data_IF_626967422541
#
_entry.id   IF_626967422541
#
_cell.length_a   1.000
_cell.length_b   1.000
_cell.length_c   1.000
_cell.angle_alpha   90.00
_cell.angle_beta   90.00
_cell.angle_gamma   90.00
#
_symmetry.space_group_name_H-M   'P 1'
#
loop_
_entity.id
_entity.type
_entity.pdbx_description
1 polymer ?
#
# COMPACT_ATOMS: atom_id res chain seq x y z
N UNK A 1 19.46 1.82 -16.80
CA UNK A 1 17.96 2.30 -17.15
C UNK A 1 17.89 3.45 -15.60
N UNK A 2 17.51 4.49 -15.45
CA UNK A 2 17.25 4.64 -14.13
C UNK A 2 15.75 5.00 -13.87
N UNK A 3 14.93 3.93 -12.87
CA UNK A 3 13.63 4.23 -12.25
C UNK A 3 13.49 4.76 -11.06
N UNK A 4 12.62 6.29 -11.32
CA UNK A 4 12.40 6.80 -10.45
C UNK A 4 11.02 6.11 -9.34
N UNK A 5 11.05 5.82 -8.34
CA UNK A 5 9.76 5.10 -7.95
C UNK A 5 9.38 6.24 -6.75
N UNK A 6 8.39 6.89 -6.82
CA UNK A 6 7.37 8.28 -6.54
C UNK A 6 6.67 7.93 -5.30
N UNK A 7 6.34 7.89 -3.56
CA UNK A 7 5.69 7.51 -3.00
C UNK A 7 5.40 8.58 -2.02
N UNK A 8 4.10 8.35 -1.43
CA UNK A 8 4.51 9.82 -0.33
C UNK A 8 4.53 9.18 1.28
N UNK A 9 4.85 7.75 1.06
CA UNK A 9 5.23 6.42 2.05
C UNK A 9 6.24 6.10 1.62
N UNK A 10 7.55 5.44 2.52
CA UNK A 10 8.53 3.93 2.10
C UNK A 10 8.79 3.71 3.32
N UNK A 11 9.31 2.40 3.07
CA UNK A 11 10.25 1.53 4.32
C UNK A 11 11.42 2.76 5.12
N UNK A 12 11.75 2.98 6.25
CA UNK A 12 10.78 2.14 7.17
C UNK A 12 9.48 2.42 7.84
N UNK A 13 8.75 3.09 7.04
CA UNK A 13 7.28 3.88 7.45
C UNK A 13 6.70 3.06 7.83
N UNK A 14 6.30 2.23 8.91
CA UNK A 14 5.04 1.15 8.60
C UNK A 14 3.81 1.77 8.92
N UNK A 15 3.28 2.91 9.07
CA UNK A 15 1.94 3.45 9.77
C UNK A 15 0.81 3.33 8.63
N UNK A 16 1.76 3.40 7.43
CA UNK A 16 0.79 3.48 6.11
C UNK A 16 0.30 1.87 5.84
N UNK A 17 0.54 0.81 5.87
CA UNK A 17 0.20 -0.28 6.28
C UNK A 17 0.58 -0.97 4.88
N UNK A 18 -0.11 -2.52 4.57
CA UNK A 18 0.61 -3.42 3.74
C UNK A 18 0.94 -2.86 2.56
N UNK A 19 0.64 -1.78 1.53
CA UNK A 19 1.52 -1.10 0.79
C UNK A 19 2.83 -1.06 0.36
N UNK A 20 3.50 -0.21 2.10
CA UNK A 20 4.83 -0.13 2.41
C UNK A 20 5.65 -1.16 2.20
N UNK A 21 5.40 -2.59 2.38
CA UNK A 21 5.85 -4.02 2.88
C UNK A 21 5.61 -4.57 0.86
N UNK A 22 4.77 -4.51 0.75
CA UNK A 22 4.27 -5.06 -0.90
C UNK A 22 5.18 -3.99 -2.00
N UNK A 23 5.77 -2.48 -1.47
CA UNK A 23 6.40 -1.85 -2.87
C UNK A 23 7.75 -2.04 -2.06
N UNK A 24 8.39 -2.12 -0.82
CA UNK A 24 9.86 -2.43 -0.66
C UNK A 24 9.66 -3.90 -1.20
N UNK A 25 9.04 -5.09 -0.81
CA UNK A 25 9.62 -6.52 -1.06
C UNK A 25 9.41 -6.42 -3.20
N UNK A 26 9.19 -5.87 -3.65
CA UNK A 26 8.69 -5.30 -5.61
C UNK A 26 10.13 -4.76 -5.92
N UNK A 27 10.69 -3.31 -4.65
CA UNK A 27 11.81 -2.58 -5.12
C UNK A 27 12.65 -3.40 -4.66
N UNK A 28 13.52 -4.17 -3.70
CA UNK A 28 14.44 -4.91 -3.10
C UNK A 28 14.14 -6.07 -4.38
N UNK A 29 13.17 -6.86 -4.69
CA UNK A 29 13.14 -8.11 -5.64
C UNK A 29 14.15 -7.43 -7.14
N UNK A 30 13.82 -6.41 -7.90
CA UNK A 30 13.94 -6.10 -9.03
C UNK A 30 15.46 -5.32 -8.97
N UNK A 31 15.54 -4.84 -7.89
CA UNK A 31 17.33 -4.32 -7.52
C UNK A 31 18.06 -5.20 -7.46
N UNK A 32 17.78 -6.73 -6.70
CA UNK A 32 18.27 -7.88 -6.61
C UNK A 32 18.95 -8.66 -8.21
N UNK A 33 17.72 -8.25 -9.05
CA UNK A 33 17.91 -8.80 -10.51
C UNK A 33 19.50 -7.63 -11.40
N UNK A 34 19.83 -6.93 -10.65
CA UNK A 34 20.24 -5.64 -11.22
C UNK A 34 20.17 -4.31 -11.73
N UNK A 35 19.15 -3.82 -11.38
CA UNK A 35 18.07 -2.71 -12.28
C UNK A 35 18.40 -1.89 -10.84
N UNK A 36 19.08 -0.01 -10.99
CA UNK A 36 19.19 0.93 -10.37
C UNK A 36 17.61 1.72 -9.69
N UNK A 37 16.76 1.47 -8.76
CA UNK A 37 15.91 1.74 -8.34
C UNK A 37 16.51 3.49 -7.15
N UNK A 38 15.49 4.33 -7.20
CA UNK A 38 15.63 5.43 -6.91
C UNK A 38 14.38 5.93 -6.44
N UNK A 39 14.12 5.95 -5.10
CA UNK A 39 12.88 6.51 -4.24
C UNK A 39 12.47 7.41 -4.15
N UNK A 40 11.76 8.43 -4.74
CA UNK A 40 11.75 9.75 -4.18
C UNK A 40 10.50 9.56 -3.29
N UNK A 41 10.81 9.68 -1.60
CA UNK A 41 9.43 9.58 -0.71
C UNK A 41 9.20 10.85 -0.01
N UNK A 42 8.80 10.71 1.42
CA UNK A 42 9.16 12.31 2.31
C UNK A 42 9.53 11.42 3.56
N UNK A 43 9.83 12.15 4.96
CA UNK A 43 10.08 11.21 5.91
C UNK A 43 8.57 11.27 6.70
N UNK A 44 7.52 11.38 6.32
CA UNK A 44 6.28 11.32 7.16
C UNK A 44 5.93 9.55 7.63
N UNK A 45 5.47 9.75 8.91
CA UNK A 45 5.64 8.62 9.63
C UNK A 45 4.10 8.29 10.32
N UNK A 46 2.50 8.19 9.56
CA UNK A 46 1.66 8.85 10.58
C UNK A 46 1.87 10.27 11.07
N UNK A 47 1.63 10.08 12.50
CA UNK A 47 1.69 11.37 13.31
C UNK A 47 2.85 12.04 13.39
N UNK A 48 4.04 11.29 13.23
CA UNK A 48 5.21 11.55 13.49
C UNK A 48 6.37 11.92 11.93
N UNK A 49 7.24 11.94 12.14
CA UNK A 49 8.26 11.70 11.10
C UNK A 49 9.86 10.74 11.55
N UNK A 50 10.19 10.19 10.39
CA UNK A 50 11.10 9.20 10.44
C UNK A 50 12.28 10.10 10.77
N UNK A 51 13.19 9.28 11.97
CA UNK A 51 14.59 10.19 12.29
C UNK A 51 15.57 9.22 10.85
N UNK A 52 15.50 10.09 10.02
CA UNK A 52 16.14 9.81 8.26
C UNK A 52 16.96 11.21 8.13
N UNK A 53 18.25 10.79 7.42
CA UNK A 53 18.94 11.99 7.04
C UNK A 53 18.24 12.08 5.64
N UNK A 54 17.91 13.41 5.60
CA UNK A 54 16.41 13.78 4.14
C UNK A 54 17.20 14.44 3.00
N UNK A 55 16.73 14.73 1.90
CA UNK A 55 17.02 15.37 0.87
C UNK A 55 18.50 15.08 0.00
N UNK A 56 18.97 13.62 0.28
CA UNK A 56 19.77 13.26 -0.21
C UNK A 56 19.42 11.85 -0.65
N UNK A 57 19.89 10.77 -1.98
CA UNK A 57 19.80 9.69 -1.93
C UNK A 57 20.53 8.77 -1.71
N UNK A 58 20.15 8.19 -0.52
CA UNK A 58 21.08 7.16 0.21
C UNK A 58 21.06 5.52 0.01
N UNK A 59 21.91 4.98 -0.45
CA UNK A 59 21.54 3.38 -0.52
C UNK A 59 21.07 3.16 0.71
N UNK A 60 20.21 2.13 0.53
CA UNK A 60 19.25 1.30 1.77
C UNK A 60 19.58 -0.06 1.19
N UNK A 61 19.81 -0.52 0.45
CA UNK A 61 20.33 -1.96 -0.36
C UNK A 61 21.24 -1.71 -1.20
N UNK A 62 21.31 -2.64 -1.90
CA UNK A 62 22.41 -2.58 -3.15
C UNK A 62 21.23 -2.36 -4.47
N UNK A 63 22.08 -1.19 -5.15
CA UNK A 63 20.86 -0.93 -6.27
C UNK A 63 19.79 -0.29 -5.69
N UNK A 64 19.33 -0.13 -4.57
CA UNK A 64 17.79 0.72 -4.07
C UNK A 64 18.36 2.05 -3.18
N UNK A 65 18.33 3.24 -4.30
CA UNK A 65 18.39 4.23 -3.50
C UNK A 65 16.98 5.25 -2.60
N UNK A 66 17.32 5.32 -1.42
CA UNK A 66 16.02 6.52 -1.80
C UNK A 66 16.03 7.56 -0.49
N UNK A 67 15.92 8.65 -1.04
CA UNK A 67 15.49 10.02 -0.65
C UNK A 67 14.18 10.65 -0.01
N UNK A 68 14.55 10.55 1.90
CA UNK A 68 13.30 11.49 2.49
C UNK A 68 13.34 12.59 2.52
N UNK A 69 11.99 13.49 1.61
CA UNK A 69 12.31 15.05 1.64
C UNK A 69 11.48 15.15 2.96
N UNK A 70 12.12 16.09 3.57
CA UNK A 70 11.26 17.05 4.73
C UNK A 70 10.14 17.43 5.14
N UNK A 71 9.20 16.73 5.36
CA UNK A 71 8.03 17.61 5.50
C UNK A 71 8.10 18.61 6.46
N UNK A 72 7.23 19.80 6.02
CA UNK A 72 7.38 21.26 7.38
C UNK A 72 6.01 20.56 7.81
N UNK A 73 4.69 19.89 7.24
CA UNK A 73 3.59 19.69 7.12
C UNK A 73 3.36 18.09 7.16
N UNK A 74 3.02 17.28 8.21
CA UNK A 74 3.10 16.09 7.91
C UNK A 74 1.84 15.62 7.00
N UNK A 75 2.11 14.81 6.10
CA UNK A 75 1.39 14.43 5.35
C UNK A 75 0.56 14.94 4.34
N UNK A 76 1.50 16.26 4.25
CA UNK A 76 0.59 17.69 3.87
C UNK A 76 1.71 18.93 2.54
N UNK A 77 2.87 18.80 3.18
CA UNK A 77 3.62 19.92 2.65
C UNK A 77 5.15 19.64 3.14
N UNK A 78 6.12 19.53 1.65
CA UNK A 78 7.47 19.28 1.65
C UNK A 78 7.98 20.34 0.99
N UNK A 79 8.63 21.52 1.40
CA UNK A 79 9.38 21.90 -0.37
C UNK A 79 9.63 22.05 -0.28
N UNK A 80 10.91 21.05 0.23
CA UNK A 80 11.87 19.92 -0.23
C UNK A 80 11.52 19.96 -1.47
N UNK A 81 10.47 18.32 -1.28
CA UNK A 81 9.80 17.53 -1.98
C UNK A 81 9.48 18.33 -3.67
N UNK A 82 8.55 19.56 -3.23
CA UNK A 82 8.18 20.07 -3.95
C UNK A 82 8.75 20.39 -5.48
N UNK A 83 10.19 21.54 -4.70
CA UNK A 83 10.90 21.76 -5.80
C UNK A 83 12.25 21.31 -5.92
N UNK A 84 12.74 19.82 -5.48
CA UNK A 84 13.45 19.07 -5.32
C UNK A 84 12.94 17.67 -6.62
N UNK A 85 11.62 17.31 -6.66
CA UNK A 85 11.63 16.00 -7.47
C UNK A 85 11.71 16.25 -8.95
N UNK A 86 11.62 17.86 -9.32
CA UNK A 86 11.55 17.52 -10.57
C UNK A 86 12.83 17.39 -10.90
N UNK A 87 14.21 17.59 -10.14
CA UNK A 87 15.23 17.06 -11.15
C UNK A 87 15.47 15.39 -10.76
N UNK A 88 15.02 15.03 -9.91
CA UNK A 88 14.75 13.08 -9.35
C UNK A 88 14.01 12.99 -10.88
N UNK A 89 12.63 13.44 -11.39
CA UNK A 89 12.21 12.74 -12.58
C UNK A 89 12.60 13.77 -13.47
N UNK A 90 13.63 14.56 -13.44
CA UNK A 90 14.80 14.88 -15.02
C UNK A 90 15.17 13.54 -15.36
N UNK A 91 16.08 13.39 -14.37
CA UNK A 91 17.85 12.13 -14.51
C UNK A 91 16.89 11.01 -14.50
N UNK A 92 15.29 10.22 -14.33
CA UNK A 92 15.10 9.64 -14.79
C UNK A 92 14.61 8.60 -16.33
N UNK A 93 14.39 7.36 -16.35
CA UNK A 93 14.02 7.14 -17.76
C UNK A 93 12.27 7.11 -18.07
N UNK A 94 12.22 6.14 -16.59
CA UNK A 94 10.71 5.72 -16.18
C UNK A 94 10.48 6.11 -14.83
N UNK A 95 9.16 6.96 -14.73
CA UNK A 95 8.48 7.30 -13.54
C UNK A 95 7.48 6.10 -13.32
N UNK A 96 8.06 5.62 -11.74
CA UNK A 96 6.60 5.28 -11.42
C UNK A 96 5.96 5.27 -9.88
N UNK A 97 4.84 5.71 -10.46
CA UNK A 97 4.36 6.03 -8.81
C UNK A 97 3.18 5.58 -8.38
N UNK A 98 3.48 5.73 -7.38
CA UNK A 98 2.44 5.02 -6.03
C UNK A 98 1.29 5.55 -5.90
N UNK A 99 -0.11 5.26 -5.26
CA UNK A 99 -0.85 5.84 -5.29
C UNK A 99 -1.73 6.87 -5.95
N UNK A 100 -2.54 7.55 -5.74
CA UNK A 100 -3.16 8.55 -6.48
C UNK A 100 -3.57 10.03 -5.70
N UNK A 101 -3.72 10.05 -4.57
CA UNK A 101 -4.76 11.19 -3.66
C UNK A 101 -3.44 11.80 -2.46
N UNK A 102 -2.46 12.39 -3.43
CA UNK A 102 -1.52 12.80 -2.39
C UNK A 102 -0.63 13.92 -3.05
N UNK A 103 -0.44 15.22 -2.41
CA UNK A 103 0.34 16.14 -3.12
C UNK A 103 1.77 15.76 -3.99
N UNK A 104 2.66 15.10 -3.14
CA UNK A 104 3.69 14.32 -4.30
C UNK A 104 3.30 13.45 -5.65
N UNK A 105 2.21 13.23 -5.35
CA UNK A 105 1.55 12.47 -6.60
C UNK A 105 1.45 13.59 -7.79
N UNK A 106 0.76 14.83 -7.25
CA UNK A 106 0.29 15.89 -8.31
C UNK A 106 1.57 16.36 -8.79
N UNK A 107 2.46 16.92 -8.03
CA UNK A 107 3.24 17.51 -8.39
C UNK A 107 4.63 16.64 -9.36
N UNK A 108 4.77 15.25 -9.30
CA UNK A 108 5.73 14.46 -9.53
C UNK A 108 4.61 14.24 -11.12
N UNK A 109 3.63 14.00 -11.40
CA UNK A 109 2.76 13.44 -12.50
C UNK A 109 2.78 15.40 -13.33
N UNK A 110 3.13 16.10 -12.66
CA UNK A 110 3.43 17.55 -13.55
C UNK A 110 4.23 17.24 -14.29
N UNK A 111 5.28 16.82 -12.99
CA UNK A 111 7.23 17.13 -13.92
C UNK A 111 7.45 15.98 -14.83
N UNK A 112 6.68 14.68 -14.53
CA UNK A 112 6.77 13.71 -15.45
C UNK A 112 6.16 14.38 -16.93
N UNK A 113 5.25 14.73 -16.80
CA UNK A 113 3.97 15.30 -18.28
C UNK A 113 5.46 16.57 -18.84
N UNK A 114 5.79 17.00 -18.23
CA UNK A 114 6.37 17.96 -18.76
C UNK A 114 8.18 17.47 -19.20
N UNK A 115 8.37 16.90 -18.35
CA UNK A 115 9.68 15.92 -18.84
C UNK A 115 9.20 14.70 -20.07
N UNK A 116 8.22 14.33 -20.36
CA UNK A 116 7.53 13.55 -21.39
C UNK A 116 8.21 12.03 -21.04
N UNK A 117 8.40 11.93 -19.75
CA UNK A 117 8.87 10.61 -19.45
C UNK A 117 7.51 9.65 -19.24
N UNK A 118 8.22 8.53 -19.45
CA UNK A 118 7.37 6.94 -19.42
C UNK A 118 6.82 6.72 -18.19
N UNK A 119 5.73 6.92 -18.06
CA UNK A 119 4.39 6.89 -16.78
C UNK A 119 3.77 5.63 -16.25
N UNK A 120 4.27 4.72 -15.08
CA UNK A 120 3.52 3.96 -14.69
C UNK A 120 2.88 4.52 -13.68
N UNK A 121 1.45 3.80 -12.83
CA UNK A 121 0.76 4.75 -12.13
C UNK A 121 0.44 3.09 -11.42
N UNK A 122 0.80 3.09 -10.02
CA UNK A 122 -0.16 1.51 -9.54
C UNK A 122 -0.72 2.47 -8.04
N UNK A 123 -1.94 2.47 -8.63
CA UNK A 123 -3.02 3.04 -7.62
C UNK A 123 -3.16 2.25 -6.01
N UNK A 124 -2.61 1.02 -5.65
CA UNK A 124 -2.99 0.67 -4.43
C UNK A 124 -4.39 0.54 -3.70
N UNK A 125 -4.98 0.43 -4.31
CA UNK A 125 -6.73 0.58 -3.91
C UNK A 125 -7.17 1.92 -3.94
N UNK A 126 -6.71 3.13 -3.98
CA UNK A 126 -7.04 4.49 -4.30
C UNK A 126 -7.75 4.49 -5.22
N UNK A 127 -8.65 3.39 -6.39
CA UNK A 127 -9.30 3.97 -7.10
C UNK A 127 -10.73 3.37 -6.45
N UNK A 128 -10.74 2.69 -5.52
CA UNK A 128 -11.32 1.58 -4.63
C UNK A 128 -12.96 2.59 -4.19
N UNK A 129 -14.09 2.02 -4.71
CA UNK A 129 -15.26 2.65 -4.30
C UNK A 129 -15.20 3.11 -2.61
N UNK A 130 -14.74 2.52 -1.55
CA UNK A 130 -14.78 3.15 -0.78
C UNK A 130 -13.49 4.15 -0.24
N UNK A 131 -11.97 4.21 -1.20
CA UNK A 131 -11.48 5.52 -1.20
C UNK A 131 -11.93 6.59 -1.89
N UNK A 132 -12.77 6.40 -3.08
CA UNK A 132 -13.20 7.40 -3.63
C UNK A 132 -14.93 8.16 -3.12
N UNK A 133 -15.14 7.56 -1.98
CA UNK A 133 -16.91 8.15 -1.10
C UNK A 133 -15.92 8.89 -0.07
N UNK A 134 -14.87 7.94 0.39
CA UNK A 134 -14.00 8.86 1.55
C UNK A 134 -13.56 9.96 1.48
N UNK A 135 -13.87 11.06 2.49
CA UNK A 135 -12.93 12.33 2.39
C UNK A 135 -12.81 13.05 0.73
N UNK A 136 -13.05 14.45 0.72
CA UNK A 136 -12.39 15.34 -0.51
C UNK A 136 -13.11 14.54 -1.86
N UNK A 137 -14.16 13.95 -1.66
CA UNK A 137 -14.83 13.71 -3.21
C UNK A 137 -14.80 14.13 -4.21
N UNK A 138 -15.36 15.97 -4.07
CA UNK A 138 -15.46 16.54 -5.05
C UNK A 138 -13.70 16.94 -5.67
N UNK A 139 -12.66 16.81 -4.79
CA UNK A 139 -11.26 16.96 -5.15
C UNK A 139 -10.64 15.79 -6.15
N UNK A 140 -11.19 14.57 -5.72
CA UNK A 140 -10.69 13.47 -6.26
C UNK A 140 -11.20 13.31 -7.27
N UNK A 141 -12.29 13.69 -7.50
CA UNK A 141 -13.06 13.93 -8.79
C UNK A 141 -12.57 14.60 -9.97
N UNK A 142 -12.24 15.75 -9.69
CA UNK A 142 -11.35 17.19 -10.58
C UNK A 142 -10.30 16.34 -11.12
N UNK A 143 -9.33 15.82 -9.93
CA UNK A 143 -7.79 15.40 -10.18
C UNK A 143 -7.99 14.37 -11.17
N UNK A 144 -9.51 13.00 -10.69
CA UNK A 144 -9.00 11.94 -11.29
C UNK A 144 -9.97 12.44 -13.20
N UNK A 145 -10.06 13.51 -13.53
CA UNK A 145 -10.65 13.94 -14.90
C UNK A 145 -9.33 14.64 -15.22
N UNK A 146 -8.40 15.48 -14.76
CA UNK A 146 -7.21 15.88 -15.11
C UNK A 146 -6.42 14.49 -15.63
N UNK A 147 -5.97 13.08 -14.77
CA UNK A 147 -5.09 12.48 -15.00
C UNK A 147 -6.23 11.94 -16.84
N UNK A 148 -7.77 11.58 -16.84
CA UNK A 148 -7.52 11.23 -18.01
C UNK A 148 -7.83 11.64 -19.19
N UNK A 149 -7.37 13.32 -19.10
CA UNK A 149 -7.15 14.02 -20.32
C UNK A 149 -5.98 13.67 -20.80
N UNK A 150 -4.57 12.90 -19.98
CA UNK A 150 -3.60 12.71 -20.46
C UNK A 150 -3.27 10.79 -19.90
N UNK A 151 -4.27 10.67 -20.19
CA UNK A 151 -4.46 8.79 -19.84
C UNK A 151 -3.31 8.03 -20.78
N UNK A 152 -3.25 8.44 -22.56
CA UNK A 152 -2.73 8.19 -22.99
C UNK A 152 -1.31 7.72 -22.74
N UNK A 153 -0.94 8.62 -22.28
CA UNK A 153 0.80 8.68 -21.72
C UNK A 153 0.94 8.02 -20.31
N UNK A 154 -0.06 7.39 -19.82
CA UNK A 154 -0.02 6.40 -18.51
C UNK A 154 -0.16 4.99 -18.82
N UNK A 155 0.69 4.05 -18.02
CA UNK A 155 0.58 3.02 -18.18
C UNK A 155 0.24 2.51 -16.64
N UNK A 156 -1.02 1.68 -16.51
CA UNK A 156 -1.02 1.56 -15.34
C UNK A 156 -1.01 0.01 -14.82
N UNK A 157 -1.16 -0.09 -13.36
CA UNK A 157 -0.33 -1.05 -13.05
C UNK A 157 -1.37 -1.68 -11.94
N UNK A 158 -2.07 -2.48 -12.16
CA UNK A 158 -2.78 -3.00 -11.42
C UNK A 158 -2.49 -4.46 -10.18
N UNK A 159 -2.22 -4.53 -9.19
CA UNK A 159 -2.10 -5.19 -8.00
C UNK A 159 -2.86 -6.41 -7.95
N UNK A 160 -4.38 -6.27 -8.78
CA UNK A 160 -5.15 -7.37 -8.52
C UNK A 160 -6.38 -6.98 -10.07
N UNK A 161 -6.80 -7.90 -10.20
CA UNK A 161 -8.00 -8.24 -11.43
C UNK A 161 -9.12 -7.24 -10.67
N UNK A 162 -9.69 -7.15 -9.05
CA UNK A 162 -10.51 -6.25 -8.97
C UNK A 162 -9.85 -4.72 -9.07
N UNK A 163 -8.68 -5.01 -9.18
CA UNK A 163 -7.84 -3.33 -8.87
C UNK A 163 -7.87 -2.77 -10.78
N UNK A 164 -7.65 -3.52 -11.30
CA UNK A 164 -8.14 -3.88 -12.63
C UNK A 164 -9.60 -2.81 -13.07
N UNK A 165 -10.28 -3.57 -12.69
CA UNK A 165 -11.46 -3.53 -12.44
C UNK A 165 -12.14 -1.90 -12.15
N UNK A 166 -11.37 -1.34 -11.23
CA UNK A 166 -11.86 -0.18 -10.45
C UNK A 166 -10.92 1.30 -11.60
N UNK A 167 -9.71 0.76 -11.89
CA UNK A 167 -9.01 1.30 -13.21
C UNK A 167 -10.45 1.63 -14.29
N UNK A 168 -10.72 0.51 -14.77
CA UNK A 168 -11.44 0.76 -16.33
C UNK A 168 -12.51 1.47 -15.75
N UNK A 169 -13.24 1.37 -14.44
CA UNK A 169 -14.68 1.59 -14.26
C UNK A 169 -14.40 3.43 -14.58
N UNK A 170 -13.32 4.14 -14.07
CA UNK A 170 -12.41 5.46 -13.74
C UNK A 170 -12.02 6.18 -15.23
N UNK A 171 -11.49 5.24 -15.88
CA UNK A 171 -10.41 5.48 -17.71
C UNK A 171 -10.50 3.85 -18.13
N UNK A 172 -11.72 4.23 -19.02
CA UNK A 172 -12.25 2.97 -19.97
C UNK A 172 -10.90 3.23 -20.98
N UNK A 173 -10.27 3.76 -21.64
CA UNK A 173 -9.17 4.08 -22.25
C UNK A 173 -7.92 3.26 -21.81
N UNK A 174 -7.48 3.02 -20.60
CA UNK A 174 -6.42 2.72 -19.67
C UNK A 174 -5.71 1.99 -20.52
N UNK A 175 -4.47 1.97 -20.30
CA UNK A 175 -3.64 0.49 -20.50
C UNK A 175 -3.31 -0.06 -19.65
N UNK A 176 -3.57 -1.17 -19.38
CA UNK A 176 -3.80 -1.68 -17.57
C UNK A 176 -2.40 -3.00 -18.15
N UNK A 177 -1.68 -3.27 -17.15
CA UNK A 177 -1.25 -4.25 -16.86
C UNK A 177 -1.11 -5.00 -15.43
N UNK A 178 -1.69 -6.26 -15.22
CA UNK A 178 -1.94 -6.61 -13.82
C UNK A 178 -0.78 -7.26 -13.74
N UNK A 179 0.06 -7.07 -12.43
CA UNK A 179 1.22 -7.51 -11.41
C UNK A 179 0.50 -8.02 -10.18
N UNK A 180 0.52 -8.93 -9.48
CA UNK A 180 -0.04 -9.13 -8.23
C UNK A 180 1.15 -8.69 -7.66
N UNK A 181 0.97 -8.07 -6.16
CA UNK A 181 2.36 -8.21 -5.10
C UNK A 181 2.57 -9.55 -4.55
N UNK A 182 3.58 -9.51 -4.64
CA UNK A 182 4.27 -10.76 -3.93
C UNK A 182 4.79 -11.36 -2.49
N UNK A 183 4.87 -12.70 -2.46
CA UNK A 183 4.64 -12.61 -0.62
C UNK A 183 6.44 -13.56 -1.20
N UNK A 184 7.00 -13.38 0.48
CA UNK A 184 7.72 -14.19 0.54
C UNK A 184 8.00 -15.76 1.03
N UNK A 185 7.17 -16.26 -0.56
CA UNK A 185 7.22 -17.87 0.04
C UNK A 185 7.50 -18.90 1.09
N UNK A 186 9.01 -18.41 1.13
CA UNK A 186 9.95 -19.31 1.74
C UNK A 186 9.51 -18.88 3.47
N UNK A 187 9.30 -18.00 3.75
CA UNK A 187 8.82 -17.29 4.78
C UNK A 187 7.61 -18.17 5.60
N UNK A 188 7.17 -18.79 4.56
CA UNK A 188 5.86 -19.29 4.99
C UNK A 188 5.49 -20.62 4.78
N UNK A 189 6.95 -21.64 4.84
CA UNK A 189 7.03 -22.59 4.70
C UNK A 189 7.19 -23.64 6.00
N UNK A 190 7.95 -22.78 7.32
CA UNK A 190 7.69 -23.21 8.55
C UNK A 190 6.69 -23.04 9.29
N UNK A 191 6.02 -23.75 9.67
CA UNK A 191 4.92 -24.55 10.76
C UNK A 191 5.31 -25.30 11.65
N UNK A 192 4.66 -24.98 13.38
CA UNK A 192 4.82 -25.73 14.25
C UNK A 192 3.33 -26.01 14.51
N UNK A 193 3.75 -27.56 14.82
CA UNK A 193 2.60 -28.31 15.21
C UNK A 193 2.03 -28.13 16.90
N UNK A 194 0.87 -27.36 16.75
CA UNK A 194 0.42 -27.24 18.06
C UNK A 194 -0.96 -27.27 18.44
N UNK A 195 -1.42 -28.20 19.49
CA UNK A 195 -2.67 -28.90 19.40
C UNK A 195 -3.73 -27.30 19.58
N UNK A 196 -4.73 -27.34 19.00
CA UNK A 196 -6.19 -26.28 19.02
C UNK A 196 -6.34 -25.71 20.23
N UNK A 197 -6.14 -26.62 21.24
CA UNK A 197 -6.23 -25.91 22.57
C UNK A 197 -4.81 -25.56 23.19
N UNK A 198 -3.70 -25.54 22.91
CA UNK A 198 -2.49 -24.57 22.94
C UNK A 198 -2.33 -23.44 22.67
N UNK A 199 -2.86 -23.71 21.19
CA UNK A 199 -3.24 -22.65 20.40
C UNK A 199 -3.97 -21.33 20.76
N UNK A 200 -5.67 -22.06 21.11
CA UNK A 200 -6.14 -20.93 21.72
C UNK A 200 -5.79 -20.37 23.27
N UNK A 201 -5.33 -21.16 23.60
CA UNK A 201 -4.52 -21.11 25.08
C UNK A 201 -3.56 -19.82 24.86
N UNK A 202 -2.89 -19.84 24.12
CA UNK A 202 -1.96 -18.71 23.44
C UNK A 202 -1.86 -17.44 23.64
N UNK A 203 -2.96 -17.49 22.97
CA UNK A 203 -3.62 -16.07 22.50
C UNK A 203 -4.83 -15.35 23.10
N UNK A 204 -5.43 -16.35 23.91
CA UNK A 204 -6.69 -15.85 24.95
C UNK A 204 -6.42 -16.00 26.57
N UNK A 205 -5.04 -17.01 27.01
CA UNK A 205 -5.42 -17.22 27.89
C UNK A 205 -6.39 -17.92 28.71
N UNK A 206 -7.09 -18.40 27.56
CA UNK A 206 -8.65 -19.50 27.83
C UNK A 206 -8.08 -20.79 28.00
N UNK A 207 -8.54 -22.16 28.94
CA UNK A 207 -8.54 -23.35 28.65
C UNK A 207 -9.66 -23.42 28.18
N UNK A 208 -10.74 -24.71 27.01
CA UNK A 208 -11.54 -25.42 26.73
C UNK A 208 -11.32 -26.28 26.36
N UNK A 209 -12.60 -27.41 27.14
CA UNK A 209 -12.32 -28.76 27.37
C UNK A 209 -12.42 -29.58 25.40
N UNK A 210 -12.97 -28.97 25.10
CA UNK A 210 -13.05 -29.75 23.54
C UNK A 210 -13.18 -28.43 22.63
N UNK A 211 -12.68 -28.21 21.45
CA UNK A 211 -12.94 -27.10 20.34
C UNK A 211 -12.47 -28.09 18.83
N UNK A 212 -13.72 -28.12 18.05
CA UNK A 212 -13.49 -28.72 16.82
C UNK A 212 -12.85 -27.77 16.15
N UNK A 213 -12.96 -26.76 15.61
CA UNK A 213 -12.78 -25.94 14.17
C UNK A 213 -11.81 -24.55 15.30
N UNK A 214 -11.14 -24.09 14.45
CA UNK A 214 -10.41 -22.52 14.84
C UNK A 214 -10.40 -21.98 13.45
N UNK A 215 -10.74 -20.49 13.33
CA UNK A 215 -10.87 -19.69 12.16
C UNK A 215 -10.05 -18.93 13.11
N UNK A 216 -9.36 -18.10 12.09
CA UNK A 216 -8.20 -16.86 12.41
C UNK A 216 -8.67 -15.91 11.07
N UNK A 217 -8.47 -14.00 11.60
CA UNK A 217 -8.96 -13.31 10.80
C UNK A 217 -8.01 -12.43 11.32
N UNK A 218 -7.03 -11.95 10.48
CA UNK A 218 -6.21 -10.85 10.96
C UNK A 218 -6.11 -9.53 9.79
N UNK A 219 -6.43 -8.47 10.67
CA UNK A 219 -6.60 -7.49 10.25
C UNK A 219 -7.14 -6.52 10.79
N UNK A 220 -6.96 -4.91 10.42
CA UNK A 220 -7.03 -3.61 11.41
C UNK A 220 -8.23 -4.14 11.24
N UNK A 221 -8.79 -3.11 12.73
CA UNK A 221 -10.34 -3.33 13.08
C UNK A 221 -10.96 -2.17 12.82
N UNK A 222 -11.26 -2.16 11.81
CA UNK A 222 -11.53 -1.31 10.53
C UNK A 222 -12.82 -1.39 9.56
N UNK A 223 -13.97 -0.53 9.43
CA UNK A 223 -15.28 -1.06 8.65
C UNK A 223 -14.74 -1.50 7.46
N UNK A 224 -14.37 -1.09 6.73
CA UNK A 224 -13.91 -1.89 5.66
C UNK A 224 -13.30 -4.06 5.65
N UNK A 225 -13.26 -3.98 6.36
CA UNK A 225 -12.87 -5.29 6.65
C UNK A 225 -14.01 -6.11 7.35
N UNK A 226 -14.89 -5.56 7.60
CA UNK A 226 -16.29 -6.25 7.86
C UNK A 226 -16.24 -7.35 9.01
N UNK A 227 -15.78 -7.27 10.09
CA UNK A 227 -15.47 -8.40 11.02
C UNK A 227 -16.79 -8.56 11.61
N UNK A 228 -18.07 -7.50 11.57
CA UNK A 228 -19.18 -7.97 12.14
C UNK A 228 -20.04 -8.89 11.76
N UNK A 229 -19.93 -8.76 10.11
CA UNK A 229 -20.16 -9.48 9.48
C UNK A 229 -19.95 -10.80 9.10
N UNK A 230 -18.03 -10.99 9.88
CA UNK A 230 -17.90 -12.44 10.05
C UNK A 230 -18.10 -12.56 11.09
N UNK A 231 -18.39 -11.86 12.23
CA UNK A 231 -18.96 -12.30 13.55
C UNK A 231 -20.22 -12.96 13.94
N UNK A 232 -21.04 -12.27 12.88
CA UNK A 232 -23.02 -12.83 12.65
C UNK A 232 -23.02 -14.16 12.18
N UNK A 233 -21.92 -14.60 11.07
CA UNK A 233 -21.68 -15.71 10.26
C UNK A 233 -21.30 -16.82 11.16
N UNK A 234 -20.23 -16.49 11.73
CA UNK A 234 -19.84 -17.72 12.73
C UNK A 234 -20.61 -18.22 13.73
N UNK A 235 -21.35 -16.68 14.72
CA UNK A 235 -22.60 -17.35 14.86
C UNK A 235 -23.59 -18.57 14.47
N UNK A 236 -24.10 -17.88 13.28
CA UNK A 236 -24.63 -19.21 12.73
C UNK A 236 -23.96 -20.74 12.73
N UNK A 237 -22.65 -20.74 12.31
CA UNK A 237 -21.62 -21.82 12.47
C UNK A 237 -21.67 -22.51 13.78
N UNK A 238 -22.23 -21.69 14.47
CA UNK A 238 -21.77 -22.46 15.94
C UNK A 238 -22.88 -23.14 16.47
N UNK A 239 -24.45 -22.98 15.45
CA UNK A 239 -24.95 -24.09 15.79
C UNK A 239 -25.25 -25.24 15.66
N UNK A 240 -24.60 -25.25 14.38
CA UNK A 240 -24.03 -26.99 13.96
C UNK A 240 -22.55 -27.12 14.81
N UNK A 241 -21.95 -26.51 14.64
CA UNK A 241 -20.42 -26.86 15.40
C UNK A 241 -20.03 -26.01 16.39
N UNK A 242 -21.32 -26.09 18.11
CA UNK A 242 -20.92 -25.03 19.46
C UNK A 242 -19.59 -25.26 19.81
N UNK A 243 -18.76 -26.10 19.78
CA UNK A 243 -17.29 -25.64 20.31
C UNK A 243 -16.11 -25.37 19.47
N UNK A 244 -16.30 -24.80 18.21
CA UNK A 244 -16.25 -23.98 17.30
C UNK A 244 -15.40 -22.73 18.35
N UNK A 245 -13.98 -21.95 17.40
CA UNK A 245 -13.15 -20.64 17.94
C UNK A 245 -12.68 -19.48 16.90
N UNK A 246 -13.45 -18.83 17.21
CA UNK A 246 -12.96 -17.63 15.98
C UNK A 246 -12.00 -16.73 17.06
N UNK A 247 -10.87 -16.44 15.91
CA UNK A 247 -9.50 -15.70 16.83
C UNK A 247 -9.64 -14.54 15.47
N UNK A 248 -10.35 -12.88 16.23
CA UNK A 248 -10.11 -11.65 15.75
C UNK A 248 -8.81 -11.27 15.82
N UNK A 249 -7.41 -10.46 14.85
CA UNK A 249 -6.63 -10.23 15.79
C UNK A 249 -6.11 -8.61 14.64
N UNK A 250 -5.64 -7.43 15.14
CA UNK A 250 -5.45 -6.84 14.61
C UNK A 250 -5.09 -5.24 15.41
N UNK A 251 -4.57 -4.12 15.04
CA UNK A 251 -4.91 -3.03 15.23
C UNK A 251 -6.03 -2.13 15.98
N UNK A 252 -6.19 -1.56 16.52
CA UNK A 252 -7.64 -1.01 16.47
C UNK A 252 -7.82 0.52 15.63
N UNK A 253 -8.45 0.57 14.58
CA UNK A 253 -8.61 1.57 13.41
C UNK A 253 -9.74 2.24 14.08
N UNK A 254 -10.73 1.79 14.85
CA UNK A 254 -11.89 2.45 15.32
C UNK A 254 -13.42 1.50 14.79
N UNK A 255 -13.10 0.73 14.41
CA UNK A 255 -14.35 -0.12 14.59
C UNK A 255 -14.94 -0.74 15.73
N UNK A 256 -16.11 -0.47 16.22
CA UNK A 256 -16.75 -1.23 17.21
C UNK A 256 -17.33 -2.60 16.53
N UNK A 257 -16.99 -3.84 17.66
CA UNK A 257 -17.22 -4.91 16.94
C UNK A 257 -17.93 -5.44 17.69
#
# INVERSE_FOLDING_TARGET
MRLAVISHSFYPSFSYGGPIFSTWDLLSTIAKEGEKIYVSTTNANGNKKLNVETNKFLELKDNLYVKYYNEEIINKFSFSFIFGICNDVKNSDIVYIQYLFHYTVIVSLFFSFLYNKKIIICPRGSLSKFTLLNNNVFIKKLWLRIINKKIKKINWHACSYLEKDDIKKNFKNAIIKVVNDGIDYKKFQNSINISKQDLIYSFTSKKFKKITNIFLSIGRLHKIKCFGTLIKSFRYYLKDYNNAKLIIAGPDEGEAL
#
